data_IF_110793989397
#
_entry.id   IF_110793989397
#
_cell.length_a   1.000
_cell.length_b   1.000
_cell.length_c   1.000
_cell.angle_alpha   90.00
_cell.angle_beta   90.00
_cell.angle_gamma   90.00
#
_symmetry.space_group_name_H-M   'P 1'
#
loop_
_entity.id
_entity.type
_entity.pdbx_description
1 polymer ?
#
# COMPACT_ATOMS: atom_id res chain seq x y z
N UNK A 1 45.47 -0.29 -8.56
CA UNK A 1 44.04 -0.37 -7.82
C UNK A 1 44.29 -2.23 -7.43
N UNK A 2 43.59 -1.93 -6.36
CA UNK A 2 43.95 -3.32 -6.11
C UNK A 2 42.38 -4.20 -6.44
N UNK A 3 42.67 -5.00 -6.99
CA UNK A 3 41.87 -6.36 -7.44
C UNK A 3 40.32 -6.75 -6.28
N UNK A 4 40.82 -6.93 -5.05
CA UNK A 4 40.22 -7.27 -4.16
C UNK A 4 39.32 -6.44 -3.40
N UNK A 5 39.40 -4.77 -3.65
CA UNK A 5 38.95 -4.05 -3.47
C UNK A 5 37.25 -3.52 -3.89
N UNK A 6 38.04 -3.85 -5.90
CA UNK A 6 36.53 -3.98 -6.45
C UNK A 6 35.68 -4.87 -6.56
N UNK A 7 35.98 -6.10 -6.01
CA UNK A 7 35.14 -7.05 -5.66
C UNK A 7 34.45 -6.61 -4.70
N UNK A 8 34.88 -6.67 -3.32
CA UNK A 8 34.28 -5.66 -2.58
C UNK A 8 32.73 -4.99 -2.25
N UNK A 9 33.05 -4.42 -3.50
CA UNK A 9 32.32 -3.11 -3.80
C UNK A 9 31.17 -3.60 -4.63
N UNK A 10 31.54 -4.47 -5.47
CA UNK A 10 30.72 -4.80 -6.73
C UNK A 10 29.66 -6.01 -5.88
N UNK A 11 30.36 -7.00 -4.61
CA UNK A 11 29.22 -7.68 -3.54
C UNK A 11 28.81 -6.60 -2.43
N UNK A 12 28.91 -5.60 -2.53
CA UNK A 12 27.97 -4.58 -1.63
C UNK A 12 26.99 -3.95 -2.43
N UNK A 13 27.38 -3.59 -3.25
CA UNK A 13 26.16 -3.15 -4.82
C UNK A 13 25.25 -4.35 -4.96
N UNK A 14 25.15 -5.54 -5.17
CA UNK A 14 24.53 -6.76 -5.42
C UNK A 14 23.62 -7.04 -4.03
N UNK A 15 24.22 -6.74 -2.73
CA UNK A 15 23.62 -6.59 -1.54
C UNK A 15 22.51 -6.22 -1.81
N UNK A 16 22.88 -4.63 -1.85
CA UNK A 16 21.95 -3.86 -1.71
C UNK A 16 20.94 -3.58 -2.14
N UNK A 17 21.02 -4.37 -3.92
CA UNK A 17 19.87 -3.98 -5.05
C UNK A 17 19.04 -5.11 -4.52
N UNK A 18 19.17 -6.51 -3.95
CA UNK A 18 18.81 -7.23 -3.42
C UNK A 18 17.55 -6.99 -2.49
N UNK A 19 17.97 -5.83 -1.36
CA UNK A 19 17.24 -5.95 -0.54
C UNK A 19 16.25 -4.87 -0.44
N UNK A 20 16.50 -4.17 -1.42
CA UNK A 20 15.62 -3.09 -2.20
C UNK A 20 14.23 -4.04 -2.76
N UNK A 21 14.43 -5.15 -3.29
CA UNK A 21 13.77 -6.51 -3.96
C UNK A 21 12.60 -6.73 -2.61
N UNK A 22 13.27 -6.40 -1.47
CA UNK A 22 12.21 -7.50 -0.42
C UNK A 22 11.52 -6.09 0.26
N UNK A 23 11.77 -4.72 -0.22
CA UNK A 23 11.00 -3.89 0.66
C UNK A 23 9.47 -4.09 0.17
N UNK A 24 8.46 -4.51 0.60
CA UNK A 24 7.65 -4.73 0.13
C UNK A 24 6.37 -4.03 1.09
N UNK A 25 7.36 -2.72 1.13
CA UNK A 25 5.98 -1.75 1.85
C UNK A 25 4.91 -1.00 1.10
N UNK A 26 4.88 -1.00 0.17
CA UNK A 26 3.91 -0.59 -0.81
C UNK A 26 2.55 -1.02 -0.77
N UNK A 27 2.25 -2.00 -0.82
CA UNK A 27 0.97 -2.43 -0.58
C UNK A 27 0.60 -3.44 0.76
N UNK A 28 0.61 -3.08 1.57
CA UNK A 28 0.09 -3.78 3.13
C UNK A 28 -1.43 -3.47 3.18
N UNK A 29 -2.38 -4.19 3.33
CA UNK A 29 -3.79 -3.74 3.30
C UNK A 29 -3.96 -2.89 4.92
N UNK A 30 -4.31 -2.21 5.03
CA UNK A 30 -4.51 -1.03 6.24
C UNK A 30 -5.50 -2.12 7.34
N UNK A 31 -4.55 -2.39 8.29
CA UNK A 31 -4.74 -3.43 9.72
C UNK A 31 -5.86 -2.95 10.46
N UNK A 32 -6.44 -1.00 10.12
CA UNK A 32 -7.17 -0.28 10.86
C UNK A 32 -8.45 -0.20 10.56
N UNK A 33 -9.94 -0.28 10.69
CA UNK A 33 -11.07 0.04 10.44
C UNK A 33 -11.57 1.24 10.46
N UNK A 34 -11.58 1.90 9.67
CA UNK A 34 -12.32 2.82 9.25
C UNK A 34 -14.04 3.06 9.31
N UNK A 35 -14.24 4.28 9.01
CA UNK A 35 -15.81 4.58 9.10
C UNK A 35 -15.68 5.35 8.02
N UNK A 36 -16.55 5.12 6.40
CA UNK A 36 -16.91 5.92 5.57
C UNK A 36 -17.89 6.55 5.60
N UNK A 37 -18.23 7.90 5.36
CA UNK A 37 -19.34 8.85 5.48
C UNK A 37 -19.49 9.41 3.52
N UNK A 38 -20.45 8.78 2.99
CA UNK A 38 -20.92 8.96 1.88
C UNK A 38 -21.64 10.37 1.67
N UNK A 39 -20.90 11.11 0.66
CA UNK A 39 -22.16 12.06 0.73
C UNK A 39 -23.87 12.40 0.77
N UNK A 40 -24.38 10.59 0.05
CA UNK A 40 -25.87 11.08 0.29
C UNK A 40 -26.07 10.54 1.93
N UNK A 41 -25.26 10.52 2.63
CA UNK A 41 -25.25 10.83 4.13
C UNK A 41 -24.68 8.83 4.78
N UNK A 42 -24.96 7.88 3.65
CA UNK A 42 -24.55 6.52 4.36
C UNK A 42 -23.46 6.47 4.77
N UNK A 43 -23.05 5.56 5.81
CA UNK A 43 -21.93 5.51 6.69
C UNK A 43 -21.84 3.53 6.48
N UNK A 44 -21.11 3.41 6.37
CA UNK A 44 -19.85 2.55 6.17
C UNK A 44 -18.38 1.68 7.29
N UNK A 45 -18.86 0.48 7.53
CA UNK A 45 -17.73 0.51 8.28
C UNK A 45 -16.42 -0.71 7.73
N UNK A 46 -15.68 -0.71 7.58
CA UNK A 46 -14.56 -1.78 7.16
C UNK A 46 -12.93 -1.48 7.24
N UNK A 47 -12.45 -2.01 6.34
CA UNK A 47 -10.86 -1.45 5.63
C UNK A 47 -10.69 -1.29 5.01
N UNK A 48 -9.45 -0.52 4.61
CA UNK A 48 -8.88 0.42 3.62
C UNK A 48 -8.00 -1.06 2.64
N UNK A 49 -8.13 -1.62 1.99
CA UNK A 49 -7.68 -2.57 1.33
C UNK A 49 -6.14 -1.45 0.47
N UNK A 50 -6.72 -0.64 -0.60
CA UNK A 50 -6.05 0.30 -1.54
C UNK A 50 -6.11 1.13 -1.55
N UNK A 51 -5.30 1.99 -2.04
CA UNK A 51 -5.96 3.42 -2.09
C UNK A 51 -5.35 4.12 -3.94
N UNK A 52 -6.09 5.04 -4.56
CA UNK A 52 -5.27 5.39 -5.80
C UNK A 52 -5.71 7.02 -5.63
N UNK A 53 -5.36 7.83 -7.20
CA UNK A 53 -5.59 9.06 -7.20
C UNK A 53 -6.97 9.67 -6.69
N UNK A 54 -8.13 8.77 -7.32
CA UNK A 54 -9.46 8.83 -7.58
C UNK A 54 -10.36 7.96 -7.20
N UNK A 55 -9.75 6.94 -6.13
CA UNK A 55 -10.67 5.95 -5.24
C UNK A 55 -10.39 5.24 -4.01
N UNK A 56 -10.79 4.36 -3.47
CA UNK A 56 -10.61 4.01 -2.19
C UNK A 56 -11.27 2.52 -2.41
N UNK A 57 -10.23 1.53 -2.30
CA UNK A 57 -10.94 0.24 -2.25
C UNK A 57 -11.20 0.07 -0.78
N UNK A 58 -12.00 -1.05 -0.50
CA UNK A 58 -12.28 -0.64 0.62
C UNK A 58 -13.30 -1.96 1.13
N UNK A 59 -12.57 -2.87 1.89
CA UNK A 59 -13.28 -4.14 2.67
C UNK A 59 -14.66 -3.65 3.43
N UNK A 60 -16.17 -3.55 3.02
CA UNK A 60 -16.99 -3.82 3.53
C UNK A 60 -17.29 -4.79 4.72
N UNK A 61 -17.46 -4.48 6.16
CA UNK A 61 -18.24 -5.78 6.79
C UNK A 61 -19.40 -6.79 6.35
N UNK A 62 -20.19 -6.08 6.08
CA UNK A 62 -21.38 -6.77 5.01
C UNK A 62 -21.28 -6.83 4.09
N UNK A 63 -20.75 -6.27 3.20
CA UNK A 63 -20.66 -6.42 1.48
C UNK A 63 -19.34 -6.40 0.98
N UNK A 64 -18.78 -6.94 1.58
CA UNK A 64 -17.13 -7.36 0.88
C UNK A 64 -16.43 -6.22 0.33
N UNK A 65 -15.60 -6.28 -0.99
CA UNK A 65 -14.73 -5.57 -1.27
C UNK A 65 -15.90 -4.55 -2.17
N UNK A 66 -15.64 -3.17 -1.92
CA UNK A 66 -16.33 -2.03 -2.60
C UNK A 66 -15.07 -1.05 -2.80
N UNK A 67 -15.55 -0.08 -4.29
CA UNK A 67 -14.52 0.92 -4.90
C UNK A 67 -15.83 1.90 -4.55
N UNK A 68 -14.90 3.28 -3.52
CA UNK A 68 -15.65 4.27 -3.30
C UNK A 68 -14.86 5.51 -4.15
N UNK A 69 -15.56 6.02 -4.87
CA UNK A 69 -14.66 7.21 -5.35
C UNK A 69 -14.56 8.42 -4.68
N UNK A 70 -13.78 8.98 -4.11
CA UNK A 70 -12.97 10.08 -3.05
C UNK A 70 -14.36 11.65 -3.61
N UNK A 71 -14.91 11.52 -4.65
CA UNK A 71 -16.02 12.24 -4.69
C UNK A 71 -17.19 11.95 -4.14
N UNK A 72 -17.24 11.03 -3.54
CA UNK A 72 -18.62 10.21 -2.86
C UNK A 72 -18.75 10.21 -1.44
N UNK A 73 -16.90 10.65 -1.10
CA UNK A 73 -16.80 10.41 0.63
C UNK A 73 -17.16 12.06 0.70
N UNK A 74 -17.84 12.16 1.98
CA UNK A 74 -17.77 13.77 2.96
C UNK A 74 -16.52 13.91 3.28
#
# INVERSE_FOLDING_TARGET
MNTKSLCFKICALVVLSLTAMFCAAQDQPDSLSYYIQTTDGNTYRGQILARDSLSILFNLERFGEHSFLKTEIK
#
